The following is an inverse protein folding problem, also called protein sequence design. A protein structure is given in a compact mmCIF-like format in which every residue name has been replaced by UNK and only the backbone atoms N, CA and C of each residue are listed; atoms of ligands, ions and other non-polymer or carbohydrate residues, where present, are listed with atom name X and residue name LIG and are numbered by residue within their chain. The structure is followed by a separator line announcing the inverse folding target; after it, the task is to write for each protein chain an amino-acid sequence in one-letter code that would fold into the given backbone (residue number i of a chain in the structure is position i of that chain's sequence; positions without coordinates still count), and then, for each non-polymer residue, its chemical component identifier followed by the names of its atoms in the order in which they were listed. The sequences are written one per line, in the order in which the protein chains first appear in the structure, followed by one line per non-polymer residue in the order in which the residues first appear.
data_IF_998245896998
#
_entry.id   IF_998245896998
#
_cell.length_a   1.000
_cell.length_b   1.000
_cell.length_c   1.000
_cell.angle_alpha   90.00
_cell.angle_beta   90.00
_cell.angle_gamma   90.00
#
_symmetry.space_group_name_H-M   'P 1'
#
loop_
_entity.id
_entity.type
_entity.pdbx_description
1 polymer ?
#
# COMPACT_ATOMS: atom_id res chain seq x y z
N UNK A 1 12.99 16.73 11.69
CA UNK A 1 11.81 16.81 11.23
C UNK A 1 11.61 17.31 9.70
N UNK A 2 12.02 17.11 8.95
CA UNK A 2 12.03 17.58 7.64
C UNK A 2 11.58 16.70 6.91
N UNK A 3 10.49 16.71 6.50
CA UNK A 3 9.46 16.59 4.82
C UNK A 3 7.74 16.31 5.56
N UNK A 4 7.24 17.72 5.32
CA UNK A 4 5.99 17.53 5.21
C UNK A 4 5.48 17.50 3.78
N UNK A 5 5.81 16.34 3.82
CA UNK A 5 5.73 15.54 2.04
C UNK A 5 3.91 15.30 2.23
N UNK A 6 3.24 15.87 1.06
CA UNK A 6 1.96 16.19 0.58
C UNK A 6 1.78 14.70 0.28
N UNK A 7 1.10 13.71 0.62
CA UNK A 7 0.75 12.65 0.47
C UNK A 7 -0.12 12.71 -0.43
N UNK A 8 -0.03 12.98 -1.79
CA UNK A 8 -1.42 12.71 -3.22
C UNK A 8 -1.25 11.25 -3.04
N UNK A 9 -2.50 10.57 -2.33
CA UNK A 9 -2.80 9.06 -2.77
C UNK A 9 -2.48 8.75 -4.22
N UNK A 10 -2.57 7.94 -4.51
CA UNK A 10 -2.14 6.77 -3.94
C UNK A 10 -0.39 6.87 -4.20
N UNK A 11 0.36 8.06 -4.70
CA UNK A 11 1.91 8.55 -4.65
C UNK A 11 2.73 9.30 -4.02
N UNK A 12 3.73 8.75 -3.41
CA UNK A 12 4.27 9.96 -3.37
C UNK A 12 5.24 10.52 -4.30
N UNK A 13 4.90 11.72 -4.89
CA UNK A 13 4.63 12.38 -6.27
C UNK A 13 6.86 12.10 -6.35
N UNK A 14 7.42 12.35 -5.38
CA UNK A 14 9.06 12.21 -4.97
C UNK A 14 9.49 10.85 -5.57
N UNK A 15 8.83 9.56 -5.21
CA UNK A 15 9.01 7.98 -5.67
C UNK A 15 8.64 8.05 -6.74
N UNK A 16 7.70 8.38 -7.41
CA UNK A 16 6.93 8.17 -9.00
C UNK A 16 8.47 9.04 -10.01
N UNK A 17 8.66 10.24 -9.18
CA UNK A 17 9.74 10.86 -10.18
C UNK A 17 11.16 10.36 -10.16
N UNK A 18 11.97 9.54 -9.10
CA UNK A 18 12.69 8.78 -8.93
C UNK A 18 12.69 7.80 -9.80
N UNK A 19 11.19 6.63 -9.71
CA UNK A 19 11.58 6.24 -10.80
C UNK A 19 11.40 6.02 -12.48
N UNK A 20 10.62 7.50 -12.81
CA UNK A 20 10.61 7.51 -13.93
C UNK A 20 12.30 8.43 -14.49
N UNK A 21 12.79 8.91 -13.54
CA UNK A 21 13.99 9.74 -13.54
C UNK A 21 15.03 8.28 -13.90
N UNK A 22 15.12 7.36 -13.31
CA UNK A 22 15.84 6.27 -12.49
C UNK A 22 15.79 5.15 -14.09
N UNK A 23 14.66 5.12 -14.60
CA UNK A 23 13.99 4.68 -16.16
C UNK A 23 14.88 4.82 -16.82
N UNK A 24 15.00 6.15 -17.35
CA UNK A 24 15.15 6.89 -18.56
C UNK A 24 16.83 6.47 -18.19
N UNK A 25 17.44 7.19 -17.25
CA UNK A 25 18.51 7.32 -17.51
C UNK A 25 19.29 5.77 -17.43
N UNK A 26 18.78 4.40 -16.51
CA UNK A 26 19.14 3.26 -17.38
C UNK A 26 18.97 2.64 -18.62
N UNK A 27 18.03 3.10 -19.36
CA UNK A 27 17.64 2.95 -20.50
C UNK A 27 18.54 3.50 -21.40
N UNK A 28 19.00 4.79 -21.45
CA UNK A 28 19.60 5.86 -22.08
C UNK A 28 21.47 4.84 -22.21
N UNK A 29 22.11 4.32 -21.23
CA UNK A 29 22.84 3.55 -20.77
C UNK A 29 22.97 2.59 -21.67
N UNK A 30 21.84 1.60 -21.20
CA UNK A 30 21.84 0.32 -22.25
C UNK A 30 21.41 0.28 -23.61
N UNK A 31 20.99 1.50 -23.78
CA UNK A 31 21.22 1.00 -25.37
C UNK A 31 22.37 1.21 -26.08
N UNK A 32 23.09 1.49 -25.27
CA UNK A 32 24.59 1.12 -26.44
C UNK A 32 24.84 0.07 -26.07
N UNK A 33 24.75 -0.54 -25.10
CA UNK A 33 25.41 -1.79 -24.35
C UNK A 33 24.39 -3.10 -24.55
N UNK A 34 23.19 -3.38 -24.63
CA UNK A 34 22.35 -4.15 -24.83
C UNK A 34 21.28 -4.16 -25.98
N UNK A 35 20.85 -5.11 -25.85
CA UNK A 35 20.00 -5.46 -27.55
C UNK A 35 18.05 -5.07 -26.79
N UNK A 36 17.51 -4.33 -27.34
CA UNK A 36 16.07 -4.18 -27.23
C UNK A 36 15.45 -5.26 -26.07
N UNK A 37 15.50 -6.28 -26.55
CA UNK A 37 14.89 -7.70 -25.90
C UNK A 37 15.29 -7.81 -24.05
N UNK A 38 16.83 -7.46 -23.82
CA UNK A 38 17.23 -6.88 -22.56
C UNK A 38 16.93 -6.01 -22.22
N UNK A 39 16.66 -5.14 -22.73
CA UNK A 39 16.53 -3.76 -21.95
C UNK A 39 15.13 -3.65 -21.43
N UNK A 40 14.03 -3.91 -22.55
CA UNK A 40 12.44 -4.28 -21.65
C UNK A 40 12.65 -5.64 -20.70
N UNK A 41 13.28 -6.15 -20.64
CA UNK A 41 13.25 -7.29 -19.80
C UNK A 41 13.71 -6.58 -18.37
N UNK A 42 15.01 -5.66 -18.45
CA UNK A 42 15.10 -5.07 -17.08
C UNK A 42 14.19 -4.01 -16.71
N UNK A 43 13.98 -3.38 -17.56
CA UNK A 43 12.90 -2.43 -17.41
C UNK A 43 11.42 -3.01 -16.72
N UNK A 44 11.17 -3.98 -17.19
CA UNK A 44 10.27 -4.73 -17.00
C UNK A 44 10.30 -5.44 -15.32
N UNK A 45 11.61 -6.30 -14.68
CA UNK A 45 12.21 -6.40 -13.72
C UNK A 45 12.01 -4.83 -12.88
N UNK A 46 12.70 -3.78 -13.09
CA UNK A 46 12.50 -2.55 -11.96
C UNK A 46 11.59 -2.05 -11.49
N UNK A 47 10.18 -2.06 -12.83
CA UNK A 47 8.93 -1.77 -11.93
C UNK A 47 8.12 -2.80 -11.68
N UNK A 48 8.86 -4.16 -11.52
CA UNK A 48 7.80 -5.16 -10.53
C UNK A 48 9.09 -4.88 -9.27
N UNK A 49 10.08 -4.56 -8.94
CA UNK A 49 10.88 -4.30 -7.74
C UNK A 49 10.30 -3.01 -7.15
N UNK A 50 10.30 -2.20 -7.86
CA UNK A 50 9.43 -0.67 -8.01
C UNK A 50 8.35 -1.01 -6.83
N UNK A 51 7.30 -1.54 -7.70
CA UNK A 51 5.77 -1.92 -7.20
C UNK A 51 6.01 -3.20 -5.60
N UNK A 52 6.55 -3.84 -5.71
CA UNK A 52 6.70 -4.80 -4.17
C UNK A 52 7.22 -3.60 -3.22
N UNK A 53 8.22 -3.27 -3.55
CA UNK A 53 9.19 -2.12 -2.21
C UNK A 53 7.89 -1.20 -2.08
N UNK A 54 7.11 -0.24 -3.25
CA UNK A 54 6.22 0.19 -2.75
C UNK A 54 5.10 0.07 -1.94
N UNK A 55 4.66 -1.25 -2.65
CA UNK A 55 3.62 -1.95 -1.59
C UNK A 55 4.26 -2.19 0.25
N UNK A 56 5.09 -2.70 0.07
CA UNK A 56 5.71 -3.02 1.74
C UNK A 56 5.51 -1.50 2.41
N UNK A 57 6.21 -0.55 1.75
CA UNK A 57 5.98 1.01 1.97
C UNK A 57 4.63 1.30 2.79
N UNK A 58 3.51 1.06 1.67
CA UNK A 58 2.30 1.27 2.24
C UNK A 58 1.72 0.48 3.41
N UNK A 59 2.09 -0.91 3.25
CA UNK A 59 1.46 -1.66 4.45
C UNK A 59 2.36 -1.51 5.70
N UNK A 60 3.59 -0.60 5.89
CA UNK A 60 4.27 -0.50 6.80
C UNK A 60 3.46 1.10 7.61
N UNK A 61 2.72 2.11 6.42
CA UNK A 61 2.49 3.27 7.13
C UNK A 61 0.96 3.11 7.45
N UNK A 62 0.43 2.27 6.80
CA UNK A 62 -1.23 1.78 6.92
C UNK A 62 -1.82 0.69 8.22
N UNK A 63 -0.75 0.30 8.32
CA UNK A 63 -0.52 -0.80 9.59
C UNK A 63 0.07 -0.09 10.98
N UNK A 64 -1.00 0.18 12.16
CA UNK A 64 -0.80 0.92 13.43
C UNK A 64 0.41 0.29 14.12
N UNK A 65 0.29 -0.59 14.32
CA UNK A 65 1.29 -1.86 14.65
C UNK A 65 2.47 -1.29 14.41
N UNK A 66 2.85 -1.91 13.10
CA UNK A 66 3.84 -1.51 12.15
C UNK A 66 4.95 -0.11 12.05
N UNK A 67 3.84 0.91 12.41
CA UNK A 67 4.56 2.00 12.25
C UNK A 67 4.45 2.09 13.97
N UNK A 68 4.08 1.79 14.99
CA UNK A 68 4.22 2.11 16.78
C UNK A 68 5.63 1.50 16.62
N UNK A 69 5.85 0.21 16.19
CA UNK A 69 7.43 -0.78 16.80
C UNK A 69 8.34 0.20 15.51
N UNK A 70 8.11 0.98 14.14
CA UNK A 70 9.68 1.48 13.85
C UNK A 70 9.50 2.80 14.70
N UNK A 71 8.48 3.83 15.21
CA UNK A 71 8.60 4.95 16.31
C UNK A 71 9.09 4.32 17.53
N UNK A 72 9.08 3.28 18.15
CA UNK A 72 9.94 2.56 19.28
C UNK A 72 11.43 2.29 19.09
N UNK A 73 11.41 1.71 17.61
CA UNK A 73 12.87 1.39 17.46
C UNK A 73 13.96 2.90 16.78
N UNK A 74 13.20 3.63 16.36
CA UNK A 74 13.84 4.91 15.97
C UNK A 74 14.30 5.97 17.30
N UNK A 75 13.01 5.85 18.00
CA UNK A 75 13.27 6.88 19.30
C UNK A 75 13.15 6.46 20.24
N UNK A 76 13.48 4.96 20.95
CA UNK A 76 13.50 4.31 22.24
C UNK A 76 12.44 4.62 23.00
N UNK A 77 11.21 5.49 22.98
CA UNK A 77 10.19 5.52 23.83
C UNK A 77 9.02 6.34 22.98
N UNK A 78 7.86 6.11 23.57
CA UNK A 78 7.22 6.63 22.40
C UNK A 78 5.60 6.98 23.53
N UNK A 79 5.21 8.40 23.09
CA UNK A 79 3.92 8.55 24.13
C UNK A 79 2.65 7.89 24.10
N UNK A 80 2.33 6.77 24.94
CA UNK A 80 1.03 6.03 24.47
C UNK A 80 0.07 6.79 24.61
N UNK A 81 -0.29 7.90 25.12
CA UNK A 81 -1.58 8.79 24.99
C UNK A 81 -1.12 9.41 23.67
N UNK A 82 -0.74 9.73 22.91
CA UNK A 82 -0.74 10.59 21.62
C UNK A 82 -0.97 9.07 20.83
N UNK A 83 -0.53 7.63 20.75
CA UNK A 83 -1.31 6.53 19.86
C UNK A 83 -2.42 6.27 19.89
N UNK A 84 -2.77 6.38 21.49
CA UNK A 84 -4.22 5.87 21.79
C UNK A 84 -5.12 6.61 21.16
N UNK A 85 -4.96 7.74 20.79
CA UNK A 85 -6.06 9.30 19.98
C UNK A 85 -5.52 9.22 18.64
N UNK A 86 -4.61 8.03 18.27
CA UNK A 86 -4.28 8.66 16.97
C UNK A 86 -4.71 6.99 16.58
N UNK A 87 -4.81 6.13 16.79
CA UNK A 87 -5.08 4.47 16.76
C UNK A 87 -6.51 4.03 17.81
N UNK A 88 -7.25 4.74 17.84
CA UNK A 88 -8.51 4.36 18.14
C UNK A 88 -8.87 3.54 17.35
N UNK A 89 -9.83 2.58 18.03
CA UNK A 89 -10.74 1.90 17.19
C UNK A 89 -11.76 2.45 15.54
N UNK A 90 -12.30 3.25 16.58
CA UNK A 90 -12.92 4.29 15.54
C UNK A 90 -12.57 4.95 14.52
N UNK A 91 -11.23 5.52 15.00
CA UNK A 91 -10.69 6.10 13.66
C UNK A 91 -10.32 5.06 12.68
N UNK A 92 -9.29 3.60 13.24
CA UNK A 92 -9.25 2.88 12.04
C UNK A 92 -9.69 2.27 11.34
N UNK A 93 -11.26 2.38 12.16
CA UNK A 93 -12.78 2.23 10.95
C UNK A 93 -13.21 2.46 10.35
N UNK A 94 -13.28 3.57 10.46
CA UNK A 94 -13.67 5.03 9.69
C UNK A 94 -12.42 5.12 8.44
N UNK A 95 -11.31 4.91 8.46
CA UNK A 95 -10.04 4.83 8.03
C UNK A 95 -10.08 3.81 6.54
N UNK A 96 -10.95 2.75 7.23
CA UNK A 96 -11.07 1.39 6.46
C UNK A 96 -11.88 1.64 5.53
N UNK A 97 -13.22 1.87 6.26
CA UNK A 97 -14.37 2.11 5.07
C UNK A 97 -14.04 3.34 4.27
N UNK A 98 -13.43 4.21 4.75
CA UNK A 98 -13.21 5.44 3.54
C UNK A 98 -12.69 4.51 2.31
N UNK A 99 -11.49 4.04 2.54
CA UNK A 99 -10.45 3.02 1.44
C UNK A 99 -11.43 2.40 1.08
N UNK A 100 -12.50 1.81 1.09
CA UNK A 100 -13.10 0.93 0.67
C UNK A 100 -14.10 1.48 -0.13
N UNK A 101 -14.64 2.61 0.47
CA UNK A 101 -15.91 3.56 -0.41
C UNK A 101 -14.79 4.08 -1.77
N UNK A 102 -13.86 4.59 -1.61
CA UNK A 102 -12.77 5.28 -2.76
C UNK A 102 -12.47 4.06 -3.36
N UNK A 103 -12.57 3.15 -3.05
CA UNK A 103 -12.41 1.95 -3.99
C UNK A 103 -13.19 1.19 -4.67
N UNK A 104 -14.42 1.98 -4.60
CA UNK A 104 -15.98 1.55 -5.18
C UNK A 104 -16.38 0.10 -4.60
N UNK A 105 -15.46 -0.64 -3.33
CA UNK A 105 -15.74 -1.59 -3.07
C UNK A 105 -17.06 -1.88 -2.10
N UNK A 106 -17.55 -0.91 -1.57
CA UNK A 106 -18.21 -0.78 -0.34
C UNK A 106 -19.16 0.48 -1.02
N UNK A 107 -20.27 0.78 -0.22
CA UNK A 107 -21.38 2.09 -0.56
C UNK A 107 -21.79 1.84 0.88
N UNK A 108 -21.58 3.31 1.80
CA UNK A 108 -22.46 3.58 2.88
C UNK A 108 -23.51 4.28 2.59
N UNK A 109 -25.00 3.42 3.00
CA UNK A 109 -26.12 3.84 2.91
C UNK A 109 -26.46 3.98 4.57
N UNK A 110 -26.80 5.32 5.01
CA UNK A 110 -27.09 5.42 6.46
C UNK A 110 -26.12 4.96 7.24
N UNK A 111 -26.70 3.99 8.03
CA UNK A 111 -26.35 3.31 9.18
C UNK A 111 -25.29 2.06 8.91
N UNK A 112 -25.80 1.71 7.58
CA UNK A 112 -25.41 0.00 6.99
C UNK A 112 -23.96 0.34 5.48
N UNK A 113 -23.49 -0.48 5.69
CA UNK A 113 -22.01 -1.04 4.61
C UNK A 113 -22.82 -2.12 3.90
N UNK A 114 -22.65 -1.23 2.11
CA UNK A 114 -23.39 -2.36 1.59
C UNK A 114 -22.33 -2.65 0.62
N UNK A 115 -21.86 -4.06 0.37
CA UNK A 115 -20.91 -4.33 -0.77
C UNK A 115 -21.20 -4.17 -1.84
N UNK A 116 -20.78 -3.30 -3.08
CA UNK A 116 -21.20 -3.11 -4.55
C UNK A 116 -20.69 -4.11 -5.18
N UNK A 117 -19.64 -4.58 -4.96
CA UNK A 117 -18.99 -5.50 -6.26
C UNK A 117 -18.71 -6.93 -5.33
N UNK A 118 -19.61 -7.76 -5.62
CA UNK A 118 -19.47 -9.03 -5.51
C UNK A 118 -18.47 -10.00 -6.45
N UNK A 119 -17.55 -9.36 -6.48
CA UNK A 119 -16.24 -10.13 -7.34
C UNK A 119 -16.02 -11.60 -7.20
N UNK A 120 -16.51 -12.13 -7.92
CA UNK A 120 -16.09 -13.78 -7.87
C UNK A 120 -15.07 -13.88 -7.26
N UNK A 121 -13.88 -13.37 -7.00
CA UNK A 121 -12.84 -13.31 -6.39
C UNK A 121 -12.89 -13.54 -4.92
N UNK A 122 -13.68 -12.28 -4.08
CA UNK A 122 -14.12 -12.35 -3.07
C UNK A 122 -14.73 -13.63 -2.58
N UNK A 123 -16.16 -13.44 -3.14
CA UNK A 123 -16.67 -15.32 -2.96
C UNK A 123 -15.61 -16.41 -3.53
N UNK A 124 -15.21 -16.58 -4.35
CA UNK A 124 -13.62 -17.91 -4.07
C UNK A 124 -12.95 -17.68 -2.94
N UNK A 125 -12.69 -16.42 -2.42
CA UNK A 125 -11.36 -16.19 -1.40
C UNK A 125 -12.36 -16.83 -0.05
N UNK A 126 -14.04 -16.22 0.19
CA UNK A 126 -14.73 -16.99 1.01
C UNK A 126 -14.69 -18.16 1.08
N UNK A 127 -15.44 -18.90 -0.11
CA UNK A 127 -15.29 -19.99 -0.16
C UNK A 127 -14.04 -21.06 0.18
N UNK A 128 -13.23 -20.75 -0.09
CA UNK A 128 -11.94 -20.90 0.60
C UNK A 128 -11.64 -21.05 2.41
N UNK A 129 -11.71 -19.77 2.43
CA UNK A 129 -11.87 -19.43 4.35
C UNK A 129 -13.17 -20.41 5.02
N UNK A 130 -14.07 -20.94 4.24
CA UNK A 130 -15.61 -21.70 5.38
C UNK A 130 -15.11 -23.01 4.86
N UNK A 131 -14.12 -23.55 4.00
CA UNK A 131 -13.41 -24.94 3.74
C UNK A 131 -12.97 -24.76 4.91
N UNK A 132 -11.74 -24.35 5.04
CA UNK A 132 -10.35 -24.12 5.99
C UNK A 132 -11.07 -24.18 7.23
N UNK A 133 -12.33 -23.39 7.39
CA UNK A 133 -13.39 -23.41 8.90
C UNK A 133 -13.53 -24.90 9.12
N UNK A 134 -14.09 -25.80 8.24
CA UNK A 134 -14.96 -26.84 8.56
C UNK A 134 -13.82 -28.13 8.73
N UNK A 135 -12.06 -27.73 8.34
CA UNK A 135 -11.11 -29.03 8.27
C UNK A 135 -10.73 -28.65 9.59
N UNK A 136 -10.44 -27.35 10.35
CA UNK A 136 -9.52 -27.22 10.94
C UNK A 136 -10.50 -26.37 12.52
#
# INVERSE_FOLDING_TARGET
MYFKQKIYYPFRLAELYALIIHTIIVTIVMINLFEIKVILLIIFINFLIYHAVYHIGFMIQSSPRTKILLDLYNYQKIDKDKYTKIYTIDVILDNRLKRFTSSNQIQIENKTVKLMNKGKLLKLVYNIFVVFKYLF
#
